data_IF_280617311638
#
_entry.id   IF_280617311638
#
_cell.length_a   1.000
_cell.length_b   1.000
_cell.length_c   1.000
_cell.angle_alpha   90.00
_cell.angle_beta   90.00
_cell.angle_gamma   90.00
#
_symmetry.space_group_name_H-M   'P 1'
#
loop_
_entity.id
_entity.type
_entity.pdbx_description
1 polymer ?
#
# COMPACT_ATOMS: atom_id res chain seq x y z
N UNK A 1 2.96 -2.34 16.47
CA UNK A 1 2.97 -1.41 17.73
C UNK A 1 3.86 -1.20 18.59
N UNK A 2 5.02 -0.73 18.19
CA UNK A 2 6.37 -1.01 19.17
C UNK A 2 6.17 -0.61 20.23
N UNK A 3 5.40 0.49 20.63
CA UNK A 3 4.44 1.01 21.69
C UNK A 3 3.80 0.15 22.36
N UNK A 4 3.22 -0.47 21.86
CA UNK A 4 1.62 -1.81 22.97
C UNK A 4 2.51 -2.67 23.75
N UNK A 5 2.24 -2.21 25.10
CA UNK A 5 2.92 -2.78 26.24
C UNK A 5 1.96 -4.41 26.30
N UNK A 6 1.55 -4.95 25.44
CA UNK A 6 0.79 -6.04 25.70
C UNK A 6 1.56 -7.10 24.54
N UNK A 7 2.60 -6.80 23.87
CA UNK A 7 3.12 -6.85 23.51
C UNK A 7 4.66 -7.74 23.97
N UNK A 8 5.31 -9.07 24.12
CA UNK A 8 6.54 -9.18 24.30
C UNK A 8 7.49 -7.99 23.71
N UNK A 9 8.16 -7.84 24.39
CA UNK A 9 9.55 -6.98 24.59
C UNK A 9 10.39 -7.33 23.15
N UNK A 10 10.44 -8.37 22.79
CA UNK A 10 11.34 -8.71 21.44
C UNK A 10 10.89 -8.04 20.21
N UNK A 11 9.25 -8.43 20.54
CA UNK A 11 8.66 -8.02 19.37
C UNK A 11 8.51 -6.65 18.93
N UNK A 12 8.19 -5.96 20.42
CA UNK A 12 8.33 -4.59 20.12
C UNK A 12 9.69 -4.48 19.79
N UNK A 13 10.47 -4.82 20.27
CA UNK A 13 12.04 -4.09 19.77
C UNK A 13 12.50 -4.42 18.05
N UNK A 14 12.01 -5.69 17.73
CA UNK A 14 12.24 -5.61 16.02
C UNK A 14 11.36 -4.74 14.96
N UNK A 15 10.42 -4.50 15.79
CA UNK A 15 9.19 -4.03 14.74
C UNK A 15 9.64 -1.99 15.17
N UNK A 16 10.63 -1.93 16.23
CA UNK A 16 10.84 -0.50 16.45
C UNK A 16 12.32 -0.39 15.59
N UNK A 17 13.24 -1.27 15.41
CA UNK A 17 14.46 -1.55 14.62
C UNK A 17 13.86 -1.51 12.84
N UNK A 18 12.99 -1.85 12.42
CA UNK A 18 12.22 -2.26 11.71
C UNK A 18 11.80 -0.57 11.12
N UNK A 19 11.06 0.00 12.24
CA UNK A 19 10.67 1.16 11.65
C UNK A 19 11.26 2.34 11.65
N UNK A 20 12.63 2.09 11.95
CA UNK A 20 13.97 3.18 12.02
C UNK A 20 14.75 2.50 10.72
N UNK A 21 14.82 1.65 9.82
CA UNK A 21 15.61 1.05 8.88
C UNK A 21 14.39 1.82 7.85
N UNK A 22 13.04 1.25 7.85
CA UNK A 22 12.22 1.90 6.69
C UNK A 22 12.01 3.64 6.77
N UNK A 23 12.73 4.39 7.49
CA UNK A 23 12.52 5.66 7.49
C UNK A 23 13.64 6.45 6.67
N UNK A 24 15.11 5.31 6.39
CA UNK A 24 16.08 5.37 5.88
C UNK A 24 15.32 5.20 4.49
N UNK A 25 15.33 3.73 4.35
CA UNK A 25 14.51 3.29 2.80
C UNK A 25 13.42 4.45 2.27
N UNK A 26 12.54 5.44 3.00
CA UNK A 26 11.47 5.92 2.70
C UNK A 26 12.39 7.31 2.05
N UNK A 27 13.58 7.35 2.72
CA UNK A 27 14.12 9.13 2.55
C UNK A 27 14.60 8.82 1.14
N UNK A 28 15.58 7.77 0.79
CA UNK A 28 16.28 7.14 -0.26
C UNK A 28 15.18 6.43 -1.38
N UNK A 29 14.25 6.46 -1.40
CA UNK A 29 13.01 6.36 -2.59
C UNK A 29 12.48 7.48 -2.84
N UNK A 30 12.31 8.27 -1.73
CA UNK A 30 11.21 9.62 -2.22
C UNK A 30 12.80 10.48 -3.08
N UNK A 31 13.80 10.42 -2.57
CA UNK A 31 14.84 11.34 -3.27
C UNK A 31 14.61 10.46 -4.91
N UNK A 32 15.27 9.19 -4.81
CA UNK A 32 15.25 8.68 -6.08
C UNK A 32 14.20 8.95 -6.65
N UNK A 33 13.27 8.45 -6.51
CA UNK A 33 12.26 8.78 -7.43
C UNK A 33 11.76 10.26 -7.83
N UNK A 34 12.02 11.59 -7.33
CA UNK A 34 12.49 12.58 -8.37
C UNK A 34 13.51 12.80 -9.31
N UNK A 35 14.32 12.04 -9.31
CA UNK A 35 15.33 11.64 -10.26
C UNK A 35 15.19 11.02 -11.37
N UNK A 36 14.35 9.42 -11.00
CA UNK A 36 13.86 8.50 -11.64
C UNK A 36 13.10 9.01 -12.68
N UNK A 37 11.87 9.40 -12.15
CA UNK A 37 11.03 9.71 -13.52
C UNK A 37 10.70 11.14 -14.39
N UNK A 38 11.92 11.90 -14.22
CA UNK A 38 12.28 13.15 -14.97
C UNK A 38 13.16 12.08 -15.91
N UNK A 39 14.18 11.37 -15.93
CA UNK A 39 14.81 10.63 -16.61
C UNK A 39 14.63 9.61 -17.37
N UNK A 40 13.03 9.31 -16.78
CA UNK A 40 12.52 8.17 -17.89
C UNK A 40 12.22 8.56 -19.53
N UNK A 41 12.36 8.28 -20.50
CA UNK A 41 12.02 8.43 -21.49
C UNK A 41 10.04 8.63 -21.04
N UNK A 42 9.66 9.31 -22.52
CA UNK A 42 7.54 9.38 -22.59
C UNK A 42 7.44 8.38 -22.81
N UNK A 43 7.86 7.66 -23.24
CA UNK A 43 7.25 6.28 -23.93
C UNK A 43 7.82 5.17 -22.76
N UNK A 44 8.58 5.16 -21.86
CA UNK A 44 8.62 4.64 -20.42
C UNK A 44 7.69 4.72 -19.35
N UNK A 45 7.43 6.41 -19.86
CA UNK A 45 6.61 7.03 -18.38
C UNK A 45 5.01 6.50 -18.83
N UNK A 46 4.46 6.57 -20.20
CA UNK A 46 3.72 5.90 -21.13
C UNK A 46 2.90 4.65 -20.35
N UNK A 47 4.28 3.63 -20.41
CA UNK A 47 4.19 2.26 -19.97
C UNK A 47 4.12 1.95 -18.38
N UNK A 48 5.05 2.70 -18.02
CA UNK A 48 5.13 2.28 -16.34
C UNK A 48 3.81 2.86 -15.07
N UNK A 49 3.86 4.48 -16.06
CA UNK A 49 2.89 5.07 -14.76
C UNK A 49 1.32 4.32 -14.49
N UNK A 50 0.80 3.57 -15.79
CA UNK A 50 -0.56 2.87 -15.36
C UNK A 50 -0.49 1.57 -14.39
N UNK A 51 0.89 1.64 -14.05
CA UNK A 51 0.76 -0.04 -13.21
C UNK A 51 1.24 0.08 -12.12
N UNK A 52 1.61 1.67 -11.64
CA UNK A 52 1.40 2.44 -10.27
C UNK A 52 0.48 1.88 -9.22
N UNK A 53 -0.81 2.43 -9.51
CA UNK A 53 -1.75 1.95 -8.68
C UNK A 53 -2.06 0.75 -8.61
N UNK A 54 -1.65 -0.49 -9.68
CA UNK A 54 -1.91 -1.79 -9.51
C UNK A 54 -0.53 -1.90 -8.42
N UNK A 55 0.85 -1.62 -8.37
CA UNK A 55 1.65 -1.88 -7.91
C UNK A 55 1.61 -1.51 -6.06
N UNK A 56 0.35 -0.24 -6.05
CA UNK A 56 0.08 0.12 -4.21
C UNK A 56 -1.05 -0.79 -4.09
N UNK A 57 -1.92 -1.23 -4.70
CA UNK A 57 -2.94 -2.86 -4.43
C UNK A 57 -1.82 -3.84 -4.08
N UNK A 58 -0.96 -4.50 -4.65
CA UNK A 58 -0.57 -5.54 -4.41
C UNK A 58 0.58 -5.27 -3.53
N UNK A 59 0.76 -4.35 -2.44
CA UNK A 59 1.58 -4.26 -1.42
C UNK A 59 0.33 -3.51 -0.19
N UNK A 60 -0.81 -3.06 -0.47
CA UNK A 60 -1.27 -2.64 0.94
C UNK A 60 -2.41 -3.15 0.93
N UNK A 61 -2.97 -4.23 -0.25
CA UNK A 61 -4.36 -5.05 -0.52
C UNK A 61 -4.41 -6.11 0.84
N UNK A 62 -5.08 -6.13 1.62
CA UNK A 62 -5.50 -7.29 2.93
C UNK A 62 -4.96 -8.39 2.14
N UNK A 63 -4.23 -9.70 2.69
CA UNK A 63 -3.74 -10.64 2.66
C UNK A 63 -4.59 -11.62 2.93
N UNK A 64 -6.02 -11.81 2.12
CA UNK A 64 -7.02 -12.75 2.68
C UNK A 64 -7.01 -13.95 2.52
N UNK A 65 -6.23 -15.00 2.03
CA UNK A 65 -5.78 -16.11 1.91
C UNK A 65 -5.09 -16.12 3.36
N UNK A 66 -4.14 -15.28 4.32
CA UNK A 66 -3.56 -15.32 5.59
C UNK A 66 -4.48 -15.16 6.80
N UNK A 67 -5.46 -13.72 6.40
CA UNK A 67 -6.79 -13.53 7.39
C UNK A 67 -7.48 -15.01 7.35
N UNK A 68 -8.14 -15.55 6.50
CA UNK A 68 -8.98 -16.54 6.10
C UNK A 68 -8.53 -17.96 7.11
N UNK A 69 -6.85 -18.38 7.15
CA UNK A 69 -6.28 -18.98 7.68
C UNK A 69 -6.23 -18.56 9.37
N UNK A 70 -6.11 -17.23 9.83
CA UNK A 70 -6.04 -16.74 11.26
C UNK A 70 -7.28 -16.73 11.14
N UNK A 71 -8.54 -16.73 11.12
CA UNK A 71 -10.14 -16.67 11.55
C UNK A 71 -10.41 -18.38 11.41
N UNK A 72 -10.08 -19.45 10.73
CA UNK A 72 -9.83 -20.87 10.52
C UNK A 72 -9.44 -21.24 11.84
N UNK A 73 -8.13 -20.74 11.88
CA UNK A 73 -7.32 -21.60 13.33
C UNK A 73 -7.87 -20.54 14.95
N UNK A 74 -8.51 -19.85 14.66
CA UNK A 74 -9.23 -19.31 15.59
C UNK A 74 -10.97 -19.93 16.28
N UNK A 75 -11.19 -20.99 15.48
CA UNK A 75 -12.35 -21.76 15.75
C UNK A 75 -13.40 -21.37 14.82
N UNK A 76 -13.35 -20.38 13.62
CA UNK A 76 -14.89 -19.86 13.07
C UNK A 76 -14.92 -21.28 11.73
N UNK A 77 -15.96 -21.68 11.72
CA UNK A 77 -16.32 -22.47 10.53
C UNK A 77 -16.75 -21.42 9.17
N UNK A 78 -16.73 -22.12 7.96
CA UNK A 78 -16.54 -21.76 7.20
C UNK A 78 -17.23 -20.54 6.74
N UNK A 79 -18.62 -20.45 6.64
CA UNK A 79 -19.46 -19.50 6.63
C UNK A 79 -19.38 -18.40 7.38
N UNK A 80 -19.26 -18.22 8.98
CA UNK A 80 -18.57 -17.37 9.56
C UNK A 80 -17.45 -16.71 8.97
N UNK A 81 -16.49 -17.16 8.27
CA UNK A 81 -15.00 -16.84 7.87
C UNK A 81 -15.39 -15.90 6.66
N UNK A 82 -16.54 -16.90 5.50
CA UNK A 82 -17.08 -15.72 4.54
C UNK A 82 -18.07 -14.62 4.98
N UNK A 83 -18.59 -14.68 6.29
CA UNK A 83 -19.07 -13.32 6.62
C UNK A 83 -18.48 -12.72 6.71
N UNK A 84 -17.54 -12.98 7.61
CA UNK A 84 -16.46 -11.15 8.58
C UNK A 84 -15.68 -10.68 7.13
N UNK A 85 -15.41 -11.85 6.11
CA UNK A 85 -14.21 -11.19 5.48
C UNK A 85 -15.45 -10.23 4.50
N UNK A 86 -16.32 -10.37 3.71
CA UNK A 86 -17.12 -9.52 3.11
C UNK A 86 -17.93 -8.84 3.87
N UNK A 87 -18.16 -8.61 5.40
CA UNK A 87 -18.64 -7.61 5.92
C UNK A 87 -17.34 -6.25 6.49
N UNK A 88 -16.39 -7.23 7.00
CA UNK A 88 -15.34 -6.05 6.60
C UNK A 88 -14.26 -5.70 5.68
N UNK A 89 -13.98 -6.38 4.50
CA UNK A 89 -13.16 -6.39 3.39
C UNK A 89 -13.94 -5.80 2.49
N UNK A 90 -15.39 -4.77 2.82
CA UNK A 90 -15.66 -4.32 1.69
C UNK A 90 -14.75 -2.93 0.62
N UNK A 91 -14.98 -3.44 -0.94
CA UNK A 91 -14.46 -2.57 -1.72
C UNK A 91 -14.27 -1.02 -1.31
N UNK A 92 -14.70 -0.49 -0.57
CA UNK A 92 -14.48 0.81 -0.38
C UNK A 92 -13.91 0.99 0.74
N UNK A 93 -13.76 0.25 1.81
CA UNK A 93 -12.97 0.31 2.86
C UNK A 93 -11.46 0.00 2.86
N UNK A 94 -11.20 -1.41 1.55
CA UNK A 94 -10.10 -1.64 0.77
C UNK A 94 -9.40 -0.41 0.21
N UNK A 95 -9.99 -0.21 -0.64
CA UNK A 95 -9.69 1.39 -1.23
C UNK A 95 -9.01 2.47 0.03
N UNK A 96 -9.94 2.72 0.29
CA UNK A 96 -9.54 4.16 1.60
C UNK A 96 -8.38 3.32 2.20
N UNK A 97 -8.23 2.21 2.74
CA UNK A 97 -7.45 1.96 3.97
C UNK A 97 -5.87 1.68 3.10
N UNK A 98 -5.87 1.23 1.54
CA UNK A 98 -4.87 1.82 1.02
C UNK A 98 -4.56 2.81 0.79
N UNK A 99 -5.80 4.00 0.32
CA UNK A 99 -5.23 5.65 0.16
C UNK A 99 -4.13 5.73 1.17
N UNK A 100 -5.29 5.56 2.40
CA UNK A 100 -4.42 6.39 3.31
C UNK A 100 -3.33 5.23 3.60
N UNK A 101 -3.04 3.88 3.72
CA UNK A 101 -1.52 3.52 3.92
C UNK A 101 -0.68 4.16 2.52
N UNK A 102 -0.72 4.65 1.52
CA UNK A 102 -0.43 4.75 0.17
C UNK A 102 -0.03 6.72 0.41
N UNK A 103 -0.52 7.17 0.86
CA UNK A 103 -0.64 8.66 0.93
C UNK A 103 0.80 9.25 0.99
N UNK A 104 1.87 8.72 1.78
CA UNK A 104 3.49 9.23 1.64
C UNK A 104 3.71 8.86 -0.08
N UNK A 105 3.41 8.13 -0.61
CA UNK A 105 4.04 7.40 -1.96
C UNK A 105 3.10 7.97 -2.73
N UNK A 106 2.02 8.62 -2.45
CA UNK A 106 1.47 8.87 -3.74
C UNK A 106 1.54 10.73 -3.62
N UNK A 107 2.18 11.50 -2.82
CA UNK A 107 2.53 12.36 -2.86
C UNK A 107 3.85 12.70 -3.28
N UNK A 108 4.84 11.65 -3.78
CA UNK A 108 6.07 11.58 -4.28
C UNK A 108 5.90 11.80 -5.76
N UNK A 109 4.48 10.56 -6.23
CA UNK A 109 4.51 10.81 -7.56
C UNK A 109 3.39 12.05 -7.85
N UNK A 110 3.23 12.32 -7.45
CA UNK A 110 2.75 13.95 -7.23
C UNK A 110 3.78 14.59 -7.67
N UNK A 111 4.60 14.70 -6.68
CA UNK A 111 5.84 15.82 -6.73
C UNK A 111 7.44 15.45 -7.86
N UNK A 112 7.18 13.87 -8.22
CA UNK A 112 7.74 13.81 -9.26
C UNK A 112 7.43 14.23 -10.68
N UNK A 113 5.97 14.17 -10.99
CA UNK A 113 5.48 14.77 -11.96
C UNK A 113 4.78 13.57 -12.92
N UNK A 114 4.51 12.34 -11.98
CA UNK A 114 4.14 11.69 -12.63
C UNK A 114 2.31 11.50 -13.11
N UNK A 115 1.78 11.89 -12.32
CA UNK A 115 0.38 12.21 -12.39
C UNK A 115 0.18 13.60 -13.77
N UNK A 116 1.00 14.20 -14.30
CA UNK A 116 1.09 14.83 -15.48
C UNK A 116 0.13 14.50 -16.42
N UNK A 117 0.51 13.45 -16.76
CA UNK A 117 0.57 12.01 -17.56
C UNK A 117 -0.71 11.52 -17.63
N UNK A 118 -1.81 11.83 -18.65
CA UNK A 118 -3.25 11.67 -18.48
C UNK A 118 -3.79 10.09 -18.54
N UNK A 119 -2.41 8.71 -18.91
CA UNK A 119 -2.57 7.91 -18.48
C UNK A 119 -2.48 7.29 -17.38
N UNK A 120 -1.44 8.01 -16.56
CA UNK A 120 -1.07 7.77 -15.55
C UNK A 120 -2.10 8.50 -14.31
N UNK A 121 -2.74 9.42 -14.67
CA UNK A 121 -3.61 10.23 -13.95
C UNK A 121 -4.99 8.97 -13.83
N UNK A 122 -5.75 8.57 -14.84
CA UNK A 122 -6.76 8.00 -15.31
C UNK A 122 -6.51 6.63 -14.30
N UNK A 123 -5.61 5.97 -14.76
CA UNK A 123 -5.46 4.92 -13.78
C UNK A 123 -5.64 5.19 -12.27
N UNK A 124 -4.71 6.20 -11.73
CA UNK A 124 -4.83 6.92 -10.24
C UNK A 124 -6.20 6.98 -9.88
N UNK A 125 -7.33 7.94 -10.96
CA UNK A 125 -8.54 7.85 -10.55
C UNK A 125 -9.32 6.29 -10.44
N UNK A 126 -8.95 5.22 -11.49
CA UNK A 126 -9.63 4.34 -11.47
C UNK A 126 -9.82 3.53 -10.40
N UNK A 127 -8.25 3.13 -9.91
CA UNK A 127 -8.03 3.02 -8.38
C UNK A 127 -8.61 3.48 -7.36
N UNK A 128 -9.46 4.69 -7.82
CA UNK A 128 -9.30 5.22 -6.80
C UNK A 128 -9.00 6.04 -5.55
N UNK A 129 -7.10 6.28 -6.11
CA UNK A 129 -6.35 6.69 -5.28
C UNK A 129 -6.43 7.96 -4.87
N UNK A 130 -6.82 9.01 -6.11
CA UNK A 130 -6.98 10.54 -6.28
C UNK A 130 -8.49 10.39 -6.67
N UNK A 131 -8.69 11.77 -6.52
CA UNK A 131 -10.19 12.17 -6.58
C UNK A 131 -10.53 12.26 -8.42
#
# INVERSE_FOLDING_TARGET
MPNDKRLPEGIRETVADHADDETKHHAYFSTLLRYLWPAMTRQEQELAGPYIPRLIFAFLEPDYPSIALGLTAAGLNPEEVEQVMTETYTHEIVVEDVRRGAAPTLQYFVEAGALEHNATHEAFQEAGLIP
#
